data_IF_987826009485
#
_entry.id   IF_987826009485
#
_cell.length_a   1.000
_cell.length_b   1.000
_cell.length_c   1.000
_cell.angle_alpha   90.00
_cell.angle_beta   90.00
_cell.angle_gamma   90.00
#
_symmetry.space_group_name_H-M   'P 1'
#
loop_
_entity.id
_entity.type
_entity.pdbx_description
1 polymer ?
#
# COMPACT_ATOMS: atom_id res chain seq x y z
N UNK A 1 6.22 74.89 17.17
CA UNK A 1 5.57 73.12 17.80
C UNK A 1 5.47 72.27 16.44
N UNK A 2 6.07 72.51 14.94
CA UNK A 2 5.71 71.75 13.97
C UNK A 2 6.74 70.71 13.49
N UNK A 3 7.88 70.88 14.52
CA UNK A 3 8.54 69.45 13.85
C UNK A 3 8.32 68.25 14.56
N UNK A 4 7.55 68.16 15.67
CA UNK A 4 7.74 67.18 16.56
C UNK A 4 6.00 66.13 15.83
N UNK A 5 5.47 66.86 15.05
CA UNK A 5 4.14 66.41 13.60
C UNK A 5 4.85 65.90 12.91
N UNK A 6 5.64 65.79 12.05
CA UNK A 6 6.19 65.48 11.09
C UNK A 6 7.24 63.87 11.64
N UNK A 7 7.81 64.10 12.58
CA UNK A 7 8.48 63.06 13.19
C UNK A 7 7.07 61.59 13.66
N UNK A 8 5.94 61.99 14.02
CA UNK A 8 5.02 61.35 14.26
C UNK A 8 4.61 60.88 12.29
N UNK A 9 4.36 61.83 11.58
CA UNK A 9 3.71 61.30 10.39
C UNK A 9 4.63 60.37 9.82
N UNK A 10 6.23 60.23 9.52
CA UNK A 10 6.80 59.59 8.85
C UNK A 10 6.64 58.38 9.73
N UNK A 11 6.52 57.95 11.02
CA UNK A 11 6.28 56.74 12.00
C UNK A 11 5.02 56.08 11.60
N UNK A 12 4.07 56.84 11.18
CA UNK A 12 2.95 56.06 10.82
C UNK A 12 2.85 55.49 9.19
N UNK A 13 3.63 56.50 8.27
CA UNK A 13 3.96 55.70 7.00
C UNK A 13 4.92 54.67 7.18
N UNK A 14 5.64 54.48 7.86
CA UNK A 14 6.77 53.69 8.12
C UNK A 14 5.93 52.25 8.62
N UNK A 15 5.11 52.13 9.03
CA UNK A 15 4.43 51.03 10.06
C UNK A 15 3.27 50.69 8.96
N UNK A 16 2.01 51.63 8.46
CA UNK A 16 1.25 51.11 7.32
C UNK A 16 2.41 50.32 5.92
N UNK A 17 3.77 50.55 6.00
CA UNK A 17 4.28 49.78 4.62
C UNK A 17 4.50 47.76 4.83
N UNK A 18 4.82 48.36 6.12
CA UNK A 18 5.29 46.82 6.92
C UNK A 18 4.21 45.69 7.00
N UNK A 19 2.48 46.42 6.78
CA UNK A 19 1.41 45.23 7.32
C UNK A 19 0.82 44.93 5.64
N UNK A 20 1.10 45.79 4.25
CA UNK A 20 1.64 45.58 2.92
C UNK A 20 1.60 44.25 2.56
N UNK A 21 3.67 44.02 2.93
CA UNK A 21 4.09 42.93 2.43
C UNK A 21 3.75 41.67 3.35
N UNK A 22 3.72 42.15 4.61
CA UNK A 22 2.84 40.46 5.00
C UNK A 22 1.76 39.76 4.19
N UNK A 23 0.84 40.65 3.96
CA UNK A 23 -0.41 39.91 3.67
C UNK A 23 -0.06 39.64 2.15
N UNK A 24 0.96 40.19 1.17
CA UNK A 24 1.64 39.41 0.03
C UNK A 24 2.19 37.82 -0.24
N UNK A 25 2.94 38.15 1.18
CA UNK A 25 3.75 36.59 1.35
C UNK A 25 2.70 35.53 1.83
N UNK A 26 1.65 35.80 2.56
CA UNK A 26 0.52 35.10 2.74
C UNK A 26 -0.39 34.21 1.69
N UNK A 27 -0.43 35.14 0.92
CA UNK A 27 -1.19 34.81 -0.41
C UNK A 27 -0.15 34.19 -1.66
N UNK A 28 0.29 34.52 -1.80
CA UNK A 28 1.82 33.80 -2.78
C UNK A 28 2.04 32.32 -2.18
N UNK A 29 2.12 32.35 -0.71
CA UNK A 29 2.60 30.88 0.13
C UNK A 29 1.38 30.01 0.14
N UNK A 30 0.41 30.59 0.24
CA UNK A 30 -0.89 29.75 -0.26
C UNK A 30 -1.05 29.26 -1.65
N UNK A 31 -0.82 30.31 -2.61
CA UNK A 31 -0.40 29.74 -3.52
C UNK A 31 -0.01 28.89 -4.39
N UNK A 32 1.48 28.66 -3.82
CA UNK A 32 2.53 27.96 -4.04
C UNK A 32 2.32 26.58 -3.24
N UNK A 33 1.42 26.67 -2.06
CA UNK A 33 1.14 25.00 -1.45
C UNK A 33 0.13 24.59 -1.92
N UNK A 34 -1.16 25.62 -2.87
CA UNK A 34 -2.38 24.93 -3.75
C UNK A 34 -1.63 24.32 -4.87
N UNK A 35 -0.69 25.16 -5.77
CA UNK A 35 0.48 24.50 -6.70
C UNK A 35 0.72 22.93 -5.92
N UNK A 36 1.85 23.28 -4.71
CA UNK A 36 2.12 21.67 -4.66
C UNK A 36 1.16 20.81 -3.90
N UNK A 37 0.64 20.94 -3.80
CA UNK A 37 -0.72 20.17 -3.35
C UNK A 37 -1.72 19.70 -4.88
N UNK A 38 -2.08 20.29 -5.53
CA UNK A 38 -2.10 20.32 -7.13
C UNK A 38 -0.95 19.11 -7.75
N UNK A 39 0.13 19.93 -7.54
CA UNK A 39 1.21 18.79 -8.32
C UNK A 39 1.14 17.72 -8.12
N UNK A 40 1.22 17.10 -6.85
CA UNK A 40 1.67 16.06 -6.36
C UNK A 40 -0.08 15.12 -6.04
N UNK A 41 -0.91 16.03 -6.18
CA UNK A 41 -2.60 15.06 -6.23
C UNK A 41 -2.81 15.07 -7.54
N UNK A 42 -2.16 15.38 -8.38
CA UNK A 42 -1.67 14.65 -9.73
C UNK A 42 -0.83 13.46 -10.78
N UNK A 43 -0.05 13.12 -9.94
CA UNK A 43 0.42 11.34 -10.69
C UNK A 43 -0.29 10.55 -9.58
N UNK A 44 -2.20 10.63 -9.99
CA UNK A 44 -1.89 9.35 -9.92
C UNK A 44 -2.21 8.05 -10.95
N UNK A 45 -1.15 7.81 -9.91
CA UNK A 45 -0.72 6.02 -11.08
C UNK A 45 -1.82 5.31 -11.57
N UNK A 46 -2.28 4.79 -12.98
CA UNK A 46 -3.59 3.96 -12.81
C UNK A 46 -3.32 2.27 -12.12
N UNK A 47 -3.91 2.65 -10.69
CA UNK A 47 -3.81 0.83 -9.97
C UNK A 47 -4.90 0.45 -10.32
N UNK A 48 -4.35 -0.76 -11.34
CA UNK A 48 -5.64 -2.05 -11.54
C UNK A 48 -5.46 -2.77 -10.62
N UNK A 49 -6.43 -3.96 -9.98
CA UNK A 49 -6.43 -4.93 -8.89
C UNK A 49 -6.26 -6.35 -9.74
N UNK A 50 -5.09 -7.38 -9.85
CA UNK A 50 -5.25 -7.78 -10.25
C UNK A 50 -5.78 -9.06 -10.19
N UNK A 51 -6.88 -9.35 -11.03
CA UNK A 51 -7.33 -10.89 -10.66
C UNK A 51 -6.81 -12.10 -11.36
N UNK A 52 -7.41 -13.24 -10.43
CA UNK A 52 -6.95 -14.59 -11.16
C UNK A 52 -5.36 -14.99 -11.44
N UNK A 53 -4.55 -13.92 -10.93
CA UNK A 53 -3.05 -13.99 -11.02
C UNK A 53 -2.82 -15.07 -9.92
N UNK A 54 -2.02 -16.22 -10.55
CA UNK A 54 -1.07 -17.06 -9.92
C UNK A 54 -0.21 -16.49 -9.09
N UNK A 55 0.15 -16.43 -7.62
CA UNK A 55 1.06 -16.16 -6.85
C UNK A 55 1.80 -17.57 -6.05
N UNK A 56 2.75 -17.38 -6.10
CA UNK A 56 4.11 -18.39 -5.45
C UNK A 56 4.56 -18.01 -4.34
N UNK A 57 4.26 -18.90 -3.23
CA UNK A 57 4.67 -18.34 -1.87
C UNK A 57 5.89 -19.42 -1.58
N UNK A 58 6.77 -18.51 -0.99
CA UNK A 58 8.06 -19.22 -0.28
C UNK A 58 8.20 -18.98 1.21
N UNK A 59 8.39 -19.75 2.20
CA UNK A 59 8.80 -19.85 3.35
C UNK A 59 10.14 -19.77 3.37
N UNK A 60 11.06 -18.64 4.01
CA UNK A 60 12.29 -18.50 4.00
C UNK A 60 13.14 -19.04 5.41
N UNK A 61 13.62 -20.30 5.77
CA UNK A 61 13.72 -21.19 5.21
C UNK A 61 12.05 -21.88 5.56
N UNK A 62 12.04 -22.67 4.41
CA UNK A 62 10.67 -23.63 4.52
C UNK A 62 9.71 -23.99 3.21
N UNK A 63 8.40 -24.71 3.50
CA UNK A 63 8.06 -24.73 2.41
C UNK A 63 7.64 -23.84 1.38
N UNK A 64 7.04 -24.45 0.39
CA UNK A 64 6.66 -23.37 -0.85
C UNK A 64 5.15 -23.48 -1.07
N UNK A 65 4.24 -23.27 -1.69
CA UNK A 65 3.28 -23.49 -2.36
C UNK A 65 2.14 -22.33 -3.07
N UNK A 66 0.84 -22.12 -3.52
CA UNK A 66 0.56 -21.31 -4.73
C UNK A 66 -0.91 -21.41 -4.37
N UNK A 67 -1.45 -19.85 -5.00
CA UNK A 67 -2.82 -19.74 -4.70
C UNK A 67 -3.01 -18.82 -5.96
N UNK A 68 -4.47 -18.12 -6.07
CA UNK A 68 -4.87 -17.47 -7.05
C UNK A 68 -5.67 -16.06 -6.41
N UNK A 69 -5.31 -14.96 -6.89
CA UNK A 69 -5.98 -13.71 -6.70
C UNK A 69 -7.63 -13.83 -6.93
N UNK A 70 -8.29 -13.52 -6.04
CA UNK A 70 -9.33 -13.10 -6.26
C UNK A 70 -9.32 -11.71 -7.21
N UNK A 71 -10.76 -11.87 -7.51
CA UNK A 71 -11.64 -10.65 -8.62
C UNK A 71 -11.11 -9.04 -8.25
N UNK A 72 -11.02 -9.09 -6.87
CA UNK A 72 -10.34 -7.97 -6.07
C UNK A 72 -9.26 -7.74 -6.18
N UNK A 73 -8.25 -8.59 -6.53
CA UNK A 73 -6.57 -8.70 -6.37
C UNK A 73 -6.18 -9.26 -4.97
N UNK A 74 -7.52 -9.93 -4.35
CA UNK A 74 -6.94 -9.81 -2.88
C UNK A 74 -6.15 -11.77 -2.50
N UNK A 75 -5.46 -11.88 -2.11
CA UNK A 75 -5.02 -13.51 -2.07
C UNK A 75 -4.71 -13.39 -0.13
N UNK A 76 -4.95 -14.62 0.49
CA UNK A 76 -4.36 -15.08 1.89
C UNK A 76 -3.18 -15.75 2.42
N UNK A 77 -2.58 -15.94 3.09
CA UNK A 77 -1.85 -16.74 3.92
C UNK A 77 -2.08 -17.34 5.18
N UNK A 78 -2.62 -18.43 5.59
CA UNK A 78 -2.94 -18.89 6.66
C UNK A 78 -1.93 -20.02 7.40
N UNK A 79 -1.56 -19.73 8.87
CA UNK A 79 -0.51 -21.12 8.76
C UNK A 79 -1.57 -21.72 10.19
N UNK A 80 -1.44 -22.94 9.61
CA UNK A 80 -2.05 -23.67 10.81
C UNK A 80 -1.20 -23.96 11.45
N UNK A 81 -0.33 -24.30 11.70
CA UNK A 81 0.83 -24.64 12.62
C UNK A 81 1.68 -23.53 12.67
N UNK A 82 2.43 -22.61 12.55
CA UNK A 82 3.25 -21.51 12.21
C UNK A 82 4.35 -21.81 13.23
N UNK A 83 4.26 -22.30 14.46
CA UNK A 83 5.82 -22.88 15.37
C UNK A 83 5.82 -24.14 14.67
N UNK A 84 5.50 -25.12 14.74
CA UNK A 84 5.66 -26.52 13.41
C UNK A 84 7.09 -25.86 12.56
N UNK A 85 6.18 -24.94 11.50
CA UNK A 85 6.58 -24.50 9.91
C UNK A 85 7.87 -23.51 10.21
N UNK A 86 8.26 -22.95 11.77
CA UNK A 86 9.16 -21.97 11.78
C UNK A 86 9.88 -21.79 12.77
N UNK A 87 9.36 -22.96 13.57
CA UNK A 87 10.07 -23.13 14.87
C UNK A 87 9.46 -22.34 15.93
N UNK A 88 9.22 -22.69 17.43
CA UNK A 88 8.79 -22.40 18.30
C UNK A 88 9.71 -20.70 18.74
N UNK A 89 11.07 -20.66 18.61
CA UNK A 89 12.24 -19.53 19.07
C UNK A 89 11.85 -18.33 18.35
N UNK A 90 11.52 -18.19 16.57
CA UNK A 90 11.26 -17.04 15.88
C UNK A 90 9.96 -16.56 16.43
N UNK A 91 9.98 -15.16 16.23
CA UNK A 91 8.91 -14.07 16.48
C UNK A 91 8.78 -13.82 15.08
N UNK A 92 9.44 -13.84 14.04
CA UNK A 92 9.41 -13.35 12.59
C UNK A 92 9.44 -14.80 11.83
N UNK A 93 8.22 -14.26 10.80
CA UNK A 93 8.35 -15.53 9.33
C UNK A 93 9.08 -14.01 8.47
N UNK A 94 9.85 -15.43 7.64
CA UNK A 94 10.36 -14.83 6.51
C UNK A 94 9.40 -14.99 4.96
N UNK A 95 9.46 -14.93 4.19
CA UNK A 95 8.23 -14.82 2.96
C UNK A 95 8.78 -14.49 1.67
N UNK A 96 8.60 -14.99 0.68
CA UNK A 96 9.02 -14.48 -0.18
C UNK A 96 7.63 -14.89 -1.44
N UNK A 97 7.48 -13.61 -1.89
CA UNK A 97 5.74 -13.67 -2.84
C UNK A 97 6.36 -13.45 -4.11
N UNK A 98 6.14 -14.19 -4.94
CA UNK A 98 6.46 -14.56 -6.57
C UNK A 98 4.48 -14.28 -7.30
N UNK A 99 5.18 -13.65 -8.30
CA UNK A 99 3.98 -13.28 -9.20
C UNK A 99 4.02 -13.77 -10.39
N UNK A 100 2.67 -14.83 -11.03
CA UNK A 100 3.15 -15.16 -12.48
C UNK A 100 2.46 -14.63 -12.62
N UNK A 101 2.32 -14.15 -14.21
CA UNK A 101 1.30 -12.90 -14.64
C UNK A 101 0.65 -14.06 -15.67
N UNK A 102 -0.56 -13.92 -16.03
CA UNK A 102 -0.83 -14.84 -17.57
C UNK A 102 -0.26 -14.69 -18.17
N UNK A 103 -0.48 -15.56 -19.53
CA UNK A 103 0.58 -15.90 -20.51
C UNK A 103 1.12 -15.11 -21.58
N UNK A 104 -0.52 -13.80 -21.78
CA UNK A 104 -0.86 -13.06 -22.52
C UNK A 104 -0.99 -11.67 -21.73
N UNK A 105 -0.34 -11.26 -20.85
CA UNK A 105 -0.27 -10.18 -19.79
C UNK A 105 0.45 -9.28 -20.80
N UNK A 106 -0.64 -8.05 -20.93
CA UNK A 106 0.30 -6.61 -22.41
C UNK A 106 0.96 -6.23 -21.84
N UNK A 107 1.47 -6.06 -20.52
CA UNK A 107 2.90 -5.13 -19.93
C UNK A 107 4.04 -5.68 -19.69
N UNK A 108 4.96 -5.34 -20.10
CA UNK A 108 6.44 -5.49 -19.74
C UNK A 108 6.60 -5.05 -17.98
N UNK A 109 7.04 -6.47 -17.36
CA UNK A 109 7.11 -6.13 -15.99
C UNK A 109 8.64 -6.20 -15.86
N UNK A 110 9.36 -5.62 -14.96
CA UNK A 110 10.47 -5.07 -14.39
C UNK A 110 10.68 -5.93 -13.06
N UNK A 111 9.81 -6.23 -12.44
CA UNK A 111 9.73 -7.17 -10.94
C UNK A 111 8.91 -7.97 -10.47
N UNK A 112 9.24 -9.33 -10.04
CA UNK A 112 7.40 -10.14 -9.75
C UNK A 112 7.98 -10.84 -8.91
N UNK A 113 8.96 -10.55 -7.70
CA UNK A 113 9.30 -11.31 -6.11
C UNK A 113 9.44 -10.12 -5.54
N UNK A 114 8.96 -10.27 -4.46
CA UNK A 114 8.55 -9.77 -3.50
C UNK A 114 9.07 -10.19 -1.80
N UNK A 115 9.81 -9.99 -1.32
CA UNK A 115 10.21 -10.35 0.29
C UNK A 115 9.20 -9.53 1.44
N UNK A 116 8.72 -10.26 2.32
CA UNK A 116 8.10 -10.02 3.22
C UNK A 116 8.79 -10.50 4.83
N UNK A 117 8.25 -9.79 5.46
CA UNK A 117 8.35 -9.97 7.20
C UNK A 117 7.41 -10.10 7.57
N UNK A 118 6.63 -11.02 8.93
CA UNK A 118 5.43 -11.05 9.04
C UNK A 118 5.66 -11.53 10.61
N UNK A 119 5.01 -10.76 11.52
CA UNK A 119 5.50 -10.84 12.94
C UNK A 119 4.23 -12.22 13.13
N UNK A 120 4.91 -13.30 14.02
CA UNK A 120 4.16 -14.52 14.34
C UNK A 120 2.50 -14.35 15.07
N UNK A 121 2.88 -13.29 15.86
CA UNK A 121 1.73 -12.61 16.71
C UNK A 121 0.74 -11.92 16.03
N UNK A 122 0.73 -11.98 15.19
CA UNK A 122 -0.59 -10.92 14.00
C UNK A 122 -1.00 -12.12 13.18
N UNK A 123 -0.63 -13.63 13.35
CA UNK A 123 -1.16 -14.21 12.13
C UNK A 123 -2.57 -15.05 13.27
N UNK A 124 -3.17 -16.15 12.78
CA UNK A 124 -2.45 -17.17 12.09
C UNK A 124 -2.53 -16.56 10.47
N UNK A 125 -3.43 -15.82 10.42
CA UNK A 125 -4.11 -15.33 8.58
C UNK A 125 -3.48 -13.95 8.27
N UNK A 126 -3.15 -14.10 7.25
CA UNK A 126 -2.46 -12.75 6.37
C UNK A 126 -2.93 -12.34 5.20
N UNK A 127 -3.77 -11.44 5.19
CA UNK A 127 -4.24 -11.16 3.85
C UNK A 127 -3.41 -10.29 3.28
N UNK A 128 -3.13 -9.85 1.84
CA UNK A 128 -2.76 -9.35 0.56
C UNK A 128 -3.60 -8.49 -0.66
N UNK A 129 -2.99 -7.58 -1.01
CA UNK A 129 -3.50 -7.41 -2.31
C UNK A 129 -2.81 -7.28 -3.38
N UNK A 130 -2.99 -8.08 -4.38
CA UNK A 130 -1.54 -7.69 -5.34
C UNK A 130 -2.55 -6.44 -6.44
N UNK A 131 -2.00 -5.98 -7.38
CA UNK A 131 -1.85 -4.38 -7.96
C UNK A 131 -1.16 -4.34 -9.06
N UNK A 132 -1.48 -4.14 -10.29
CA UNK A 132 -0.81 -3.67 -11.26
C UNK A 132 -0.32 -1.72 -11.36
N UNK A 133 0.52 -1.53 -11.28
CA UNK A 133 0.42 -0.02 -11.93
C UNK A 133 1.03 0.05 -13.06
N UNK A 134 0.36 0.57 -13.92
CA UNK A 134 0.84 1.16 -15.45
C UNK A 134 1.62 2.33 -15.10
N UNK A 135 2.81 2.33 -15.93
CA UNK A 135 3.82 3.41 -16.62
C UNK A 135 3.27 4.46 -16.85
N UNK A 136 3.04 5.79 -16.47
CA UNK A 136 2.36 7.03 -17.28
C UNK A 136 3.15 7.53 -18.17
N UNK A 137 4.81 7.19 -17.94
CA UNK A 137 5.27 7.52 -19.40
C UNK A 137 5.98 6.61 -20.51
N UNK A 138 4.96 5.53 -20.40
CA UNK A 138 5.38 4.35 -21.37
C UNK A 138 4.17 3.63 -21.31
N UNK A 139 3.96 2.90 -22.59
CA UNK A 139 2.70 2.50 -23.30
C UNK A 139 2.54 0.93 -22.88
N UNK A 140 3.63 0.13 -22.56
CA UNK A 140 3.59 -0.71 -22.63
C UNK A 140 4.48 -1.47 -21.20
N UNK A 141 4.42 -0.64 -20.31
CA UNK A 141 5.16 -1.39 -18.93
C UNK A 141 4.84 -0.62 -18.16
N UNK A 142 4.85 -1.59 -16.85
CA UNK A 142 4.36 -1.21 -15.30
C UNK A 142 4.74 -1.78 -14.45
N UNK A 143 4.71 -2.32 -13.47
CA UNK A 143 4.84 -2.88 -12.31
C UNK A 143 3.85 -3.92 -11.41
N UNK A 144 3.61 -4.73 -10.35
CA UNK A 144 3.65 -5.24 -10.02
C UNK A 144 3.85 -4.70 -8.72
N UNK A 145 2.59 -4.70 -7.62
CA UNK A 145 2.58 -4.27 -6.18
C UNK A 145 2.01 -5.04 -5.00
N UNK A 146 2.68 -5.09 -4.11
CA UNK A 146 1.97 -6.21 -2.98
C UNK A 146 1.56 -5.37 -1.64
N UNK A 147 0.24 -5.25 -1.62
CA UNK A 147 0.19 -3.90 -0.17
C UNK A 147 -0.65 -5.57 0.97
N UNK A 148 -0.11 -5.41 2.14
CA UNK A 148 -0.35 -5.91 3.18
C UNK A 148 -1.34 -5.08 3.96
N UNK A 149 -3.00 -6.04 3.92
CA UNK A 149 -3.85 -5.67 4.74
C UNK A 149 -3.54 -6.00 6.41
N UNK A 150 -2.97 -5.02 7.08
CA UNK A 150 -2.79 -4.92 8.46
C UNK A 150 -4.27 -5.11 9.32
N UNK A 151 -5.40 -4.58 8.60
CA UNK A 151 -6.60 -4.49 9.85
C UNK A 151 -7.22 -5.94 9.88
N UNK A 152 -6.72 -7.12 8.88
CA UNK A 152 -7.39 -8.59 9.18
C UNK A 152 -6.27 -8.84 9.72
N UNK A 153 -6.65 -9.36 11.34
CA UNK A 153 -5.66 -10.22 11.91
C UNK A 153 -6.54 -11.07 12.66
N UNK A 154 -6.01 -12.56 13.28
CA UNK A 154 -6.99 -13.85 13.74
C UNK A 154 -7.41 -14.87 12.14
N UNK A 155 -7.91 -15.95 12.82
CA UNK A 155 -8.55 -16.82 11.82
C UNK A 155 -9.85 -16.31 11.31
N UNK A 156 -10.24 -16.85 10.02
CA UNK A 156 -11.81 -16.66 9.77
C UNK A 156 -12.56 -16.78 10.79
N UNK A 157 -13.69 -16.17 10.34
CA UNK A 157 -14.68 -16.47 11.50
C UNK A 157 -15.93 -17.51 10.95
N UNK A 158 -15.74 -18.83 11.05
CA UNK A 158 -16.50 -19.81 10.43
C UNK A 158 -15.60 -21.12 10.24
N UNK A 159 -15.79 -21.62 11.03
CA UNK A 159 -15.22 -23.52 10.94
C UNK A 159 -15.65 -24.16 9.97
N UNK A 160 -14.91 -24.12 8.61
CA UNK A 160 -15.17 -24.74 7.70
C UNK A 160 -13.98 -25.82 7.67
N UNK A 161 -13.75 -27.11 7.44
CA UNK A 161 -12.70 -27.76 7.44
C UNK A 161 -11.97 -28.16 5.72
N UNK A 162 -10.70 -27.41 6.69
CA UNK A 162 -9.61 -26.93 4.87
C UNK A 162 -9.01 -27.87 4.21
N UNK A 163 -8.78 -27.54 3.21
CA UNK A 163 -8.44 -27.99 2.35
C UNK A 163 -7.76 -27.35 1.18
N UNK A 164 -6.66 -27.86 1.06
CA UNK A 164 -5.33 -27.16 0.17
C UNK A 164 -5.47 -26.42 -1.05
N UNK A 165 -5.44 -24.96 -1.05
CA UNK A 165 -6.53 -24.07 -2.27
C UNK A 165 -7.88 -24.14 -2.44
N UNK A 166 -8.64 -24.03 -1.29
CA UNK A 166 -9.90 -23.38 -1.56
C UNK A 166 -10.55 -22.49 -0.54
N UNK A 167 -10.85 -21.46 -1.28
CA UNK A 167 -11.91 -20.48 -0.86
C UNK A 167 -12.52 -20.88 -0.28
N UNK A 168 -12.43 -19.98 0.91
CA UNK A 168 -13.22 -20.44 1.94
C UNK A 168 -14.73 -19.29 1.96
N UNK A 169 -16.11 -19.19 2.14
CA UNK A 169 -16.95 -18.54 2.03
C UNK A 169 -17.52 -18.73 3.19
N UNK A 170 -17.33 -17.85 4.14
CA UNK A 170 -17.74 -17.37 5.36
C UNK A 170 -18.72 -16.28 5.64
N UNK A 171 -20.52 -16.70 5.69
CA UNK A 171 -21.58 -15.58 6.30
C UNK A 171 -21.56 -15.46 4.61
N UNK A 172 -21.65 -14.27 4.43
CA UNK A 172 -22.07 -12.85 3.05
C UNK A 172 -20.99 -12.56 2.66
N UNK A 173 -19.63 -13.21 3.29
CA UNK A 173 -18.43 -12.92 2.62
C UNK A 173 -17.67 -13.70 1.79
N UNK A 174 -17.09 -13.68 0.68
CA UNK A 174 -15.74 -14.51 0.29
C UNK A 174 -14.54 -14.43 0.74
N UNK A 175 -14.03 -15.48 1.64
CA UNK A 175 -12.19 -15.08 1.83
C UNK A 175 -11.79 -15.80 0.49
N UNK A 176 -10.37 -15.05 -0.08
CA UNK A 176 -9.75 -15.46 -1.25
C UNK A 176 -9.35 -16.98 -1.08
N UNK A 177 -8.71 -16.93 -2.36
CA UNK A 177 -8.00 -18.22 -2.07
C UNK A 177 -6.83 -18.57 -1.15
N UNK A 178 -6.81 -19.12 -0.24
CA UNK A 178 -6.26 -18.97 1.18
C UNK A 178 -4.81 -20.14 0.83
N UNK A 179 -3.75 -19.14 0.77
CA UNK A 179 -2.38 -20.44 0.84
C UNK A 179 -2.46 -21.26 2.31
N UNK A 180 -2.16 -22.28 2.89
CA UNK A 180 -2.24 -23.05 3.68
C UNK A 180 -1.10 -23.22 4.02
N UNK A 181 -0.39 -23.13 5.00
CA UNK A 181 1.33 -23.77 5.73
C UNK A 181 0.57 -24.41 6.98
#
# INVERSE_FOLDING_TARGET
>A
MHKKAIVYFIFIICSLLHITTFAQETKESKKALDAFISATTKSTFESTPMSETEIWIELTPGPRGRCVTRNDGVFGINFSNIEEVQGKKSQIINLVISVRPKNNFPFKVSNNVFPFTLMKSEGPYYEFTLKFIKDNNATDTGRFEIERNYQVTGPPKGGAKQKEGSAVKTGDSYQGEVMHF
#
